data_IF_792465444490
#
_entry.id   IF_792465444490
#
_cell.length_a   1.000
_cell.length_b   1.000
_cell.length_c   1.000
_cell.angle_alpha   90.00
_cell.angle_beta   90.00
_cell.angle_gamma   90.00
#
_symmetry.space_group_name_H-M   'P 1'
#
loop_
_entity.id
_entity.type
_entity.pdbx_description
1 polymer ?
#
# COMPACT_ATOMS: atom_id res chain seq x y z
N UNK A 1 5.88 0.66 -16.33
CA UNK A 1 5.17 0.01 -17.57
C UNK A 1 3.58 1.08 -17.70
N UNK A 2 2.82 1.16 -18.81
CA UNK A 2 1.87 1.76 -18.58
C UNK A 2 1.09 0.85 -18.71
N UNK A 3 -0.21 0.85 -17.92
CA UNK A 3 -1.17 -0.38 -18.27
C UNK A 3 -2.23 -0.02 -18.55
N UNK A 4 -3.24 -0.31 -20.08
CA UNK A 4 -4.27 0.18 -20.13
C UNK A 4 -5.51 -0.46 -19.45
N UNK A 5 -5.40 -1.67 -18.71
CA UNK A 5 -6.01 -2.30 -17.49
C UNK A 5 -6.18 -1.16 -16.35
N UNK A 6 -5.55 0.23 -15.91
CA UNK A 6 -5.21 0.60 -14.94
C UNK A 6 -6.47 1.85 -14.99
N UNK A 7 -7.20 1.77 -14.36
CA UNK A 7 -7.89 2.94 -13.98
C UNK A 7 -6.78 4.46 -13.71
N UNK A 8 -7.36 5.55 -14.18
CA UNK A 8 -6.76 7.03 -14.65
C UNK A 8 -6.58 7.53 -13.04
N UNK A 9 -5.00 8.00 -12.48
CA UNK A 9 -5.48 8.87 -11.05
C UNK A 9 -4.88 7.21 -10.38
N UNK A 10 -4.44 6.00 -10.57
CA UNK A 10 -4.23 4.87 -10.04
C UNK A 10 -2.64 4.43 -10.31
N UNK A 11 -1.83 4.22 -9.39
CA UNK A 11 -0.70 3.37 -9.66
C UNK A 11 -0.94 2.08 -8.60
N UNK A 12 -0.41 1.05 -9.53
CA UNK A 12 -0.09 0.03 -8.73
C UNK A 12 1.17 -0.66 -8.40
N UNK A 13 1.70 -0.98 -7.16
CA UNK A 13 2.73 -1.05 -6.77
C UNK A 13 2.80 -2.68 -5.98
N UNK A 14 3.01 -4.21 -7.14
CA UNK A 14 3.36 -4.89 -6.10
C UNK A 14 3.64 -5.17 -5.01
N UNK A 15 3.60 -5.44 -3.79
CA UNK A 15 4.17 -6.09 -2.72
C UNK A 15 4.87 -7.33 -2.73
N UNK A 16 6.35 -6.97 -2.59
CA UNK A 16 7.01 -8.40 -2.56
C UNK A 16 8.45 -7.93 -1.90
N UNK A 17 9.49 -8.81 -2.05
CA UNK A 17 10.72 -9.30 -1.69
C UNK A 17 11.69 -8.12 -2.51
N UNK A 18 10.81 -6.96 -3.53
CA UNK A 18 11.68 -6.20 -3.99
C UNK A 18 12.54 -5.21 -3.55
N UNK A 19 12.69 -4.75 -2.25
CA UNK A 19 13.29 -4.11 -0.93
C UNK A 19 14.68 -3.89 -1.97
N UNK A 20 15.46 -5.00 -2.03
CA UNK A 20 16.57 -4.76 -2.42
C UNK A 20 17.40 -4.65 -3.55
N UNK A 21 16.62 -3.82 -4.16
CA UNK A 21 15.87 -3.51 -6.10
C UNK A 21 16.03 -2.23 -5.64
N UNK A 22 15.68 -1.52 -4.47
CA UNK A 22 14.64 0.06 -4.64
C UNK A 22 15.66 0.36 -3.22
N UNK A 23 16.58 0.57 -3.02
CA UNK A 23 17.71 0.89 -1.60
C UNK A 23 17.03 0.52 -0.19
N UNK A 24 16.77 -0.35 -0.10
CA UNK A 24 16.10 -1.31 1.04
C UNK A 24 14.77 -0.43 1.23
N UNK A 25 13.91 0.30 0.94
CA UNK A 25 12.99 0.36 0.62
C UNK A 25 11.86 -0.39 0.33
N UNK A 26 10.58 0.20 0.23
CA UNK A 26 9.38 -0.81 -0.52
C UNK A 26 8.03 -0.48 -0.26
N UNK A 27 7.14 -1.08 -0.51
CA UNK A 27 5.81 -0.68 -0.99
C UNK A 27 4.97 -0.26 0.74
N UNK A 28 6.00 -0.63 1.97
CA UNK A 28 5.57 -0.75 3.02
C UNK A 28 6.28 0.64 3.59
N UNK A 29 7.23 1.11 3.01
CA UNK A 29 7.90 2.20 3.23
C UNK A 29 6.63 4.05 3.13
N UNK A 30 5.85 3.52 1.71
CA UNK A 30 4.95 4.54 1.45
C UNK A 30 3.58 4.64 2.75
N UNK A 31 3.50 3.34 3.17
CA UNK A 31 2.12 3.63 3.64
C UNK A 31 2.30 3.96 5.20
N UNK A 32 1.66 4.36 5.89
CA UNK A 32 0.92 4.75 7.39
C UNK A 32 0.45 3.35 7.83
N UNK A 33 0.38 3.23 9.05
CA UNK A 33 -0.25 2.31 9.53
C UNK A 33 -1.36 2.68 10.38
N UNK A 34 -2.45 3.06 9.70
CA UNK A 34 -3.57 3.31 10.24
C UNK A 34 -4.86 2.39 10.14
N UNK A 35 -5.24 2.19 11.06
CA UNK A 35 -6.43 1.34 11.45
C UNK A 35 -8.15 1.70 11.53
N UNK A 36 -8.79 1.62 10.83
CA UNK A 36 -10.26 1.89 10.74
C UNK A 36 -10.96 1.56 12.24
N UNK A 37 -11.33 3.01 12.92
CA UNK A 37 -11.90 3.26 13.65
C UNK A 37 -12.75 1.82 14.22
N UNK A 38 -13.94 1.88 12.57
CA UNK A 38 -14.69 0.47 13.17
C UNK A 38 -14.22 -0.74 12.80
N UNK A 39 -13.16 -0.84 12.54
CA UNK A 39 -12.82 -2.28 12.30
C UNK A 39 -12.33 -2.85 13.93
N UNK A 40 -12.11 -1.85 15.28
CA UNK A 40 -11.95 -2.51 17.02
C UNK A 40 -13.29 -2.55 17.83
N UNK A 41 -14.50 -2.80 16.98
CA UNK A 41 -15.68 -2.68 17.57
C UNK A 41 -15.60 -4.25 18.45
N UNK A 42 -14.77 -5.64 17.80
CA UNK A 42 -14.76 -6.80 18.28
C UNK A 42 -13.63 -7.28 17.65
N UNK A 43 -13.21 -8.12 18.52
CA UNK A 43 -11.84 -8.95 18.14
C UNK A 43 -12.61 -10.49 18.17
N UNK A 44 -12.02 -11.34 16.99
CA UNK A 44 -12.18 -12.67 16.83
C UNK A 44 -10.99 -13.08 15.88
N UNK A 45 -9.94 -14.12 17.16
CA UNK A 45 -8.81 -14.85 16.08
C UNK A 45 -9.25 -15.42 14.77
N UNK A 46 -8.48 -14.65 14.08
CA UNK A 46 -9.20 -15.84 12.38
C UNK A 46 -10.74 -15.65 11.65
N UNK A 47 -11.30 -14.33 12.24
CA UNK A 47 -12.72 -14.14 11.76
C UNK A 47 -12.44 -12.66 11.72
N UNK A 48 -11.99 -11.86 12.82
CA UNK A 48 -12.10 -10.71 12.74
C UNK A 48 -11.06 -9.57 13.27
N UNK A 49 -10.40 -9.06 13.42
CA UNK A 49 -9.38 -8.41 13.79
C UNK A 49 -9.59 -6.93 13.24
N UNK A 50 -8.80 -5.94 14.10
CA UNK A 50 -8.83 -4.81 13.40
C UNK A 50 -7.47 -4.60 12.46
N UNK A 51 -7.88 -4.51 10.95
CA UNK A 51 -6.66 -4.49 10.02
C UNK A 51 -6.27 -3.06 9.55
N UNK A 52 -4.67 -3.17 9.22
CA UNK A 52 -4.03 -1.64 8.85
C UNK A 52 -4.73 -1.18 7.37
N UNK A 53 -5.31 -0.06 6.91
CA UNK A 53 -5.52 -0.12 5.56
C UNK A 53 -4.35 0.71 4.80
N UNK A 54 -3.77 -0.80 3.94
CA UNK A 54 -3.10 -0.71 3.40
C UNK A 54 -3.21 0.15 1.64
N UNK A 55 -4.54 0.24 0.88
CA UNK A 55 -4.29 0.68 -0.12
C UNK A 55 -5.06 1.95 -0.70
N UNK A 56 -4.85 2.93 1.10
CA UNK A 56 -6.13 4.32 0.19
C UNK A 56 -4.16 5.46 0.46
N UNK A 57 -3.27 4.38 0.44
CA UNK A 57 -2.32 5.76 0.63
C UNK A 57 -2.38 6.37 -1.05
N UNK A 58 -2.31 7.73 -0.70
CA UNK A 58 -2.52 8.27 -2.15
C UNK A 58 -0.30 8.85 -2.09
N UNK A 59 -0.09 8.52 -2.73
CA UNK A 59 0.95 9.16 -3.48
C UNK A 59 1.61 10.03 -4.60
N UNK A 60 2.51 11.06 -4.45
CA UNK A 60 2.86 11.92 -5.59
C UNK A 60 3.90 11.03 -6.74
N UNK A 61 3.31 11.20 -7.78
CA UNK A 61 4.32 10.33 -8.93
C UNK A 61 5.21 11.06 -9.72
N UNK A 62 6.61 11.17 -10.15
CA UNK A 62 6.98 12.00 -10.53
C UNK A 62 8.33 11.26 -11.65
N UNK A 63 8.49 11.52 -12.37
CA UNK A 63 9.49 10.53 -13.16
C UNK A 63 11.02 11.24 -12.32
N UNK A 64 11.58 9.70 -12.33
CA UNK A 64 13.04 10.33 -11.81
C UNK A 64 13.88 10.97 -12.64
N UNK A 65 14.57 12.07 -12.29
CA UNK A 65 15.91 12.56 -13.51
C UNK A 65 17.28 11.94 -12.79
N UNK A 66 17.68 11.42 -13.58
CA UNK A 66 18.91 11.20 -13.47
C UNK A 66 20.06 12.08 -13.37
#
# INVERSE_FOLDING_TARGET
>A
MVDPGCSAGTAIFEEGWWSRYLGDEGYNSLTYPWTKPLHEIYFVPGMWSPTTVWNECLVDVRRMSV
#
